data_IF_443754969077
#
_entry.id   IF_443754969077
#
_cell.length_a   1.000
_cell.length_b   1.000
_cell.length_c   1.000
_cell.angle_alpha   90.00
_cell.angle_beta   90.00
_cell.angle_gamma   90.00
#
_symmetry.space_group_name_H-M   'P 1'
#
loop_
_entity.id
_entity.type
_entity.pdbx_description
1 polymer ?
#
# COMPACT_ATOMS: atom_id res chain seq x y z
N UNK A 1 0.19 9.75 -15.21
CA UNK A 1 0.12 8.50 -14.60
C UNK A 1 -0.60 7.88 -14.06
N UNK A 2 -0.80 8.48 -12.77
CA UNK A 2 -1.28 7.87 -11.37
C UNK A 2 -2.88 7.77 -11.82
N UNK A 3 -3.83 9.03 -12.33
CA UNK A 3 -4.89 9.11 -12.84
C UNK A 3 -5.15 8.72 -14.09
N UNK A 4 -4.08 7.89 -15.10
CA UNK A 4 -4.59 7.14 -15.90
C UNK A 4 -4.42 5.16 -15.61
N UNK A 5 -4.55 4.92 -14.98
CA UNK A 5 -4.21 3.82 -14.03
C UNK A 5 -5.31 3.28 -13.79
N UNK A 6 -6.14 2.44 -14.10
CA UNK A 6 -7.49 1.49 -13.71
C UNK A 6 -7.13 1.06 -12.14
N UNK A 7 -5.69 0.79 -11.75
CA UNK A 7 -5.54 0.56 -10.30
C UNK A 7 -3.79 0.43 -10.08
N UNK A 8 -4.20 1.19 -8.25
CA UNK A 8 -2.73 1.87 -7.45
C UNK A 8 -2.60 0.97 -6.46
N UNK A 9 -0.93 0.60 -6.35
CA UNK A 9 -0.95 -0.13 -4.77
C UNK A 9 -0.47 0.87 -3.88
N UNK A 10 -0.91 0.80 -2.41
CA UNK A 10 -0.39 1.90 -1.97
C UNK A 10 -0.41 1.69 -0.70
N UNK A 11 0.93 1.93 0.03
CA UNK A 11 1.18 1.92 1.55
C UNK A 11 1.48 3.19 2.00
N UNK A 12 1.66 3.24 3.92
CA UNK A 12 2.21 4.26 4.39
C UNK A 12 2.82 3.90 5.61
N UNK A 13 4.29 4.37 5.67
CA UNK A 13 5.41 4.61 6.74
C UNK A 13 4.94 5.50 8.13
N UNK A 14 4.45 5.57 9.29
CA UNK A 14 5.10 6.13 10.09
C UNK A 14 5.69 6.50 11.93
N UNK A 15 5.70 7.59 11.92
CA UNK A 15 7.30 7.28 13.56
C UNK A 15 5.94 6.26 14.52
N UNK A 16 5.31 5.83 14.29
CA UNK A 16 4.46 5.15 15.53
C UNK A 16 5.31 4.62 16.53
N UNK A 17 6.37 3.68 16.02
CA UNK A 17 7.40 3.40 17.17
C UNK A 17 7.97 3.95 17.88
N UNK A 18 8.11 5.58 17.32
CA UNK A 18 8.95 6.38 18.28
C UNK A 18 8.19 7.77 18.60
N UNK A 19 6.80 8.02 18.41
CA UNK A 19 6.10 9.03 18.82
C UNK A 19 4.78 8.34 19.89
N UNK A 20 3.99 9.27 20.57
CA UNK A 20 2.85 8.67 21.02
C UNK A 20 1.53 9.37 20.12
N UNK A 21 1.72 10.01 19.29
CA UNK A 21 0.79 10.39 18.11
C UNK A 21 1.62 10.00 17.00
N UNK A 22 1.35 8.97 15.94
CA UNK A 22 2.05 8.71 14.91
C UNK A 22 1.74 10.14 13.68
N UNK A 23 2.67 10.28 13.15
CA UNK A 23 1.92 11.20 11.99
C UNK A 23 2.66 10.36 10.93
N UNK A 24 2.22 10.21 9.35
CA UNK A 24 2.79 10.20 8.11
C UNK A 24 4.28 10.89 7.95
N UNK A 25 5.09 9.58 7.89
CA UNK A 25 6.48 10.07 7.61
C UNK A 25 6.49 10.03 5.53
N UNK A 26 6.10 8.84 5.35
CA UNK A 26 6.31 8.23 3.79
C UNK A 26 5.19 7.73 3.25
N UNK A 27 4.77 7.46 2.18
CA UNK A 27 3.61 7.20 1.16
C UNK A 27 4.14 6.68 0.04
N UNK A 28 3.84 5.34 -0.38
CA UNK A 28 4.45 4.42 -1.36
C UNK A 28 3.18 4.19 -2.33
N UNK A 29 3.52 4.34 -3.37
CA UNK A 29 2.48 4.33 -4.49
C UNK A 29 3.19 3.37 -5.54
N UNK A 30 2.56 2.46 -6.02
CA UNK A 30 3.10 1.72 -7.44
C UNK A 30 1.58 1.73 -8.12
N UNK A 31 1.77 1.73 -9.81
CA UNK A 31 0.78 1.55 -10.91
C UNK A 31 0.96 1.00 -11.74
N UNK A 32 0.44 0.22 -12.74
CA UNK A 32 0.79 -0.14 -13.75
C UNK A 32 1.19 0.61 -14.92
N UNK A 33 2.32 0.38 -15.43
CA UNK A 33 2.37 0.86 -16.81
C UNK A 33 1.52 0.41 -18.37
N UNK A 34 2.06 0.95 -19.25
CA UNK A 34 1.44 0.73 -20.76
C UNK A 34 1.93 -0.80 -21.02
N UNK A 35 3.17 -0.56 -20.13
CA UNK A 35 4.25 -1.73 -20.81
C UNK A 35 4.31 -2.71 -19.30
N UNK A 36 3.32 -2.98 -18.96
CA UNK A 36 3.44 -4.15 -17.53
C UNK A 36 3.89 -3.58 -16.50
N UNK A 37 4.98 -3.41 -16.67
CA UNK A 37 6.06 -2.65 -15.53
C UNK A 37 5.71 -2.02 -14.54
N UNK A 38 5.63 -1.92 -13.25
CA UNK A 38 5.33 -0.95 -11.99
C UNK A 38 5.92 0.40 -12.00
N UNK A 39 5.64 1.76 -12.05
CA UNK A 39 6.07 2.04 -12.20
C UNK A 39 5.91 3.01 -10.31
N UNK A 40 7.04 2.97 -9.77
CA UNK A 40 6.95 3.53 -7.78
C UNK A 40 7.25 4.54 -7.98
N UNK A 41 6.43 5.63 -6.74
CA UNK A 41 6.71 6.71 -6.42
C UNK A 41 6.84 6.50 -4.56
N UNK A 42 8.00 6.94 -4.13
CA UNK A 42 7.86 6.98 -2.59
C UNK A 42 7.67 8.75 -2.30
N UNK A 43 6.79 8.78 -1.40
CA UNK A 43 6.36 10.75 -1.57
C UNK A 43 6.91 10.69 0.06
N UNK A 44 7.45 11.84 0.34
CA UNK A 44 8.26 12.41 1.13
C UNK A 44 7.17 13.22 1.94
N UNK A 45 6.19 12.66 2.67
CA UNK A 45 5.14 13.23 3.20
C UNK A 45 5.34 14.59 4.21
N UNK A 46 6.61 14.06 5.19
CA UNK A 46 6.91 15.38 5.79
C UNK A 46 7.54 16.65 4.93
N UNK A 47 8.25 16.71 4.05
CA UNK A 47 9.05 17.56 3.01
C UNK A 47 8.22 18.41 2.33
N UNK A 48 6.91 17.69 1.91
CA UNK A 48 5.71 18.54 1.09
C UNK A 48 5.04 19.14 1.90
N UNK A 49 4.78 19.07 3.52
CA UNK A 49 3.88 19.50 4.15
C UNK A 49 2.38 19.96 3.94
N UNK A 50 2.01 18.82 3.99
CA UNK A 50 0.93 19.19 3.05
C UNK A 50 -0.18 19.49 1.91
N UNK A 51 1.10 19.69 0.99
CA UNK A 51 1.35 19.52 -0.83
C UNK A 51 0.64 18.56 -1.33
N UNK A 52 0.04 17.36 -0.87
CA UNK A 52 -0.53 16.34 -1.26
C UNK A 52 -1.97 16.17 -2.17
N UNK A 53 -2.34 16.96 -2.25
CA UNK A 53 -3.25 17.59 -3.48
C UNK A 53 -3.40 16.33 -4.74
N UNK A 54 -1.65 16.09 -5.36
CA UNK A 54 -1.59 15.51 -6.55
C UNK A 54 -2.26 14.01 -6.38
N UNK A 55 -1.69 13.44 -5.30
CA UNK A 55 -1.48 12.17 -4.94
C UNK A 55 -3.49 11.86 -4.11
N UNK A 56 -3.69 12.74 -3.18
CA UNK A 56 -5.12 12.43 -3.23
C UNK A 56 -6.21 12.67 -3.84
N UNK A 57 -5.79 13.08 -5.01
CA UNK A 57 -7.03 12.91 -6.20
C UNK A 57 -6.83 11.43 -6.45
N UNK A 58 -6.64 11.15 -6.82
CA UNK A 58 -6.45 9.42 -7.22
C UNK A 58 -6.52 8.22 -6.54
N UNK A 59 -6.86 8.87 -4.95
CA UNK A 59 -7.28 7.83 -3.65
C UNK A 59 -8.48 8.12 -3.78
N UNK A 60 -9.23 9.53 -4.29
CA UNK A 60 -10.69 9.40 -4.25
C UNK A 60 -11.31 9.38 -5.03
N UNK A 61 -10.93 8.77 -6.34
CA UNK A 61 -11.01 8.30 -7.70
C UNK A 61 -11.51 7.02 -7.60
N UNK A 62 -13.45 7.21 -7.76
CA UNK A 62 -14.07 5.65 -8.12
C UNK A 62 -13.42 4.79 -9.35
N UNK A 63 -13.20 5.17 -9.90
CA UNK A 63 -12.68 4.36 -11.24
C UNK A 63 -11.33 4.13 -11.19
N UNK A 64 -10.36 4.09 -10.08
CA UNK A 64 -9.18 3.99 -9.79
C UNK A 64 -9.75 2.72 -8.54
N UNK A 65 -8.91 1.11 -8.59
CA UNK A 65 -8.63 0.21 -7.83
C UNK A 65 -7.33 0.40 -6.56
N UNK A 66 -7.61 0.90 -5.73
CA UNK A 66 -6.72 1.04 -4.65
C UNK A 66 -6.68 -0.15 -3.73
N UNK A 67 -5.42 -1.03 -3.85
CA UNK A 67 -4.97 -1.90 -3.26
C UNK A 67 -3.88 -1.81 -1.96
N UNK A 68 -4.14 -2.09 -0.90
CA UNK A 68 -3.68 -1.73 0.38
C UNK A 68 -4.12 -3.10 1.13
N UNK A 69 -2.60 -3.47 1.85
CA UNK A 69 -2.83 -4.16 2.80
C UNK A 69 -3.42 -4.35 3.88
N UNK A 70 -4.26 -4.59 4.90
CA UNK A 70 -4.84 -4.10 6.62
C UNK A 70 -4.76 -2.45 6.30
N UNK A 71 -5.70 -2.13 5.15
CA UNK A 71 -5.88 -0.77 4.98
C UNK A 71 -5.98 0.01 6.29
N UNK A 72 -6.70 -0.51 7.08
CA UNK A 72 -7.49 0.59 8.38
C UNK A 72 -6.37 1.64 8.95
N UNK A 73 -5.17 1.44 8.99
CA UNK A 73 -4.04 2.10 9.64
C UNK A 73 -3.79 3.30 8.80
N UNK A 74 -3.60 2.87 7.31
CA UNK A 74 -2.96 3.39 6.50
C UNK A 74 -4.32 4.47 6.18
N UNK A 75 -5.56 4.20 5.80
CA UNK A 75 -6.37 5.02 5.70
C UNK A 75 -7.09 6.14 6.90
N UNK A 76 -6.88 5.60 7.69
CA UNK A 76 -6.76 6.72 9.10
C UNK A 76 -5.68 7.86 9.16
N UNK A 77 -4.94 7.28 8.66
CA UNK A 77 -3.15 8.05 8.55
C UNK A 77 -3.62 9.32 7.28
N UNK A 78 -4.05 8.80 6.15
CA UNK A 78 -3.91 9.10 5.02
C UNK A 78 -5.09 10.36 5.35
N UNK A 79 -6.22 10.07 5.70
CA UNK A 79 -7.80 11.10 5.98
C UNK A 79 -6.61 11.69 6.65
N UNK A 80 -5.95 11.87 8.16
CA UNK A 80 -5.40 12.73 9.23
C UNK A 80 -4.75 13.67 8.66
N UNK A 81 -3.77 13.34 8.19
CA UNK A 81 -2.58 13.71 8.00
C UNK A 81 -2.38 14.36 6.33
N UNK A 82 -2.80 13.89 5.56
CA UNK A 82 -3.40 14.29 4.21
C UNK A 82 -4.56 14.75 3.53
N UNK A 83 -5.61 14.66 4.35
CA UNK A 83 -7.42 15.00 4.06
C UNK A 83 -8.02 14.07 3.06
N UNK A 84 -6.71 12.93 2.89
CA UNK A 84 -7.29 12.07 1.60
C UNK A 84 -8.51 11.28 1.82
N UNK A 85 -9.46 10.88 0.91
CA UNK A 85 -10.21 9.93 1.29
C UNK A 85 -9.86 8.54 0.20
N UNK A 86 -10.33 7.24 0.31
CA UNK A 86 -10.03 6.07 -0.58
C UNK A 86 -11.41 5.42 -0.75
N UNK A 87 -11.28 5.36 -1.94
CA UNK A 87 -12.46 4.90 -2.55
C UNK A 87 -12.20 3.56 -3.23
N UNK A 88 -13.00 2.71 -3.61
CA UNK A 88 -12.99 1.56 -4.87
C UNK A 88 -12.23 0.86 -4.13
N UNK A 89 -11.72 0.43 -3.14
CA UNK A 89 -10.38 -0.36 -1.95
C UNK A 89 -10.49 -1.90 -1.95
N UNK A 90 -9.57 -2.57 -2.77
CA UNK A 90 -9.36 -4.20 -2.27
C UNK A 90 -8.01 -3.93 -1.36
N UNK A 91 -8.51 -4.24 0.02
CA UNK A 91 -7.92 -4.97 1.15
C UNK A 91 -7.33 -6.31 1.07
N UNK A 92 -5.83 -6.55 0.33
CA UNK A 92 -5.58 -7.70 0.51
C UNK A 92 -5.60 -8.46 1.74
N UNK A 93 -5.39 -8.26 2.88
CA UNK A 93 -5.64 -8.52 4.07
C UNK A 93 -6.92 -8.94 4.26
N UNK A 94 -7.75 -8.62 4.14
CA UNK A 94 -9.39 -9.07 4.18
C UNK A 94 -9.69 -10.14 3.12
N UNK A 95 -8.75 -10.19 1.59
CA UNK A 95 -9.27 -10.84 1.11
C UNK A 95 -8.57 -12.07 1.54
N UNK A 96 -7.45 -12.02 1.55
CA UNK A 96 -6.77 -13.41 2.27
C UNK A 96 -7.68 -14.18 3.18
N UNK A 97 -7.78 -13.51 4.29
CA UNK A 97 -8.87 -13.86 5.36
C UNK A 97 -10.22 -14.66 4.81
N UNK A 98 -10.44 -13.56 3.65
CA UNK A 98 -11.61 -14.32 3.06
C UNK A 98 -11.92 -15.67 2.48
N UNK A 99 -10.85 -15.89 2.08
CA UNK A 99 -10.36 -17.27 1.35
C UNK A 99 -9.73 -18.57 2.27
N UNK A 100 -9.54 -18.08 3.34
CA UNK A 100 -9.44 -18.70 4.63
C UNK A 100 -7.84 -18.99 4.51
N UNK A 101 -7.13 -17.81 4.31
CA UNK A 101 -5.51 -18.20 4.76
C UNK A 101 -5.37 -17.94 5.75
N UNK A 102 -4.15 -18.89 6.16
CA UNK A 102 -4.02 -18.68 7.93
C UNK A 102 -2.96 -17.53 8.15
N UNK A 103 -1.99 -17.35 6.69
CA UNK A 103 -1.06 -16.43 6.82
C UNK A 103 -1.68 -15.23 6.25
N UNK A 104 -1.94 -14.28 6.93
CA UNK A 104 -2.73 -13.56 6.04
C UNK A 104 -1.46 -12.12 6.17
N UNK A 105 -0.32 -12.16 6.80
CA UNK A 105 0.58 -10.74 6.56
C UNK A 105 1.34 -10.88 5.48
N UNK A 106 1.33 -9.39 5.28
CA UNK A 106 1.73 -9.03 3.43
C UNK A 106 3.14 -10.13 2.97
N UNK A 107 4.10 -10.15 4.22
CA UNK A 107 5.62 -10.78 4.11
C UNK A 107 5.07 -12.78 3.61
N UNK A 108 4.58 -13.22 4.10
CA UNK A 108 3.43 -14.03 3.79
C UNK A 108 2.87 -14.54 2.38
N UNK A 109 2.01 -13.55 2.01
CA UNK A 109 1.48 -13.13 1.15
C UNK A 109 1.93 -12.45 -0.44
N UNK A 110 3.43 -12.08 -0.50
CA UNK A 110 4.42 -11.60 -0.80
C UNK A 110 4.99 -13.02 -1.61
N UNK A 111 5.68 -13.59 -0.36
CA UNK A 111 6.38 -14.64 -0.86
C UNK A 111 5.80 -16.12 -1.15
N UNK A 112 3.94 -16.19 -1.04
CA UNK A 112 3.35 -16.98 -1.89
C UNK A 112 2.99 -16.78 -3.49
N UNK A 113 2.74 -15.27 -3.69
CA UNK A 113 2.02 -15.05 -4.87
C UNK A 113 2.81 -14.02 -5.62
N UNK A 114 4.04 -13.54 -5.15
CA UNK A 114 4.45 -12.78 -5.90
C UNK A 114 5.99 -13.29 -5.67
N UNK A 115 6.26 -14.71 -5.30
CA UNK A 115 7.90 -14.79 -4.85
C UNK A 115 9.14 -13.67 -4.71
N UNK A 116 8.57 -13.04 -4.10
CA UNK A 116 9.26 -12.11 -3.09
C UNK A 116 9.40 -12.16 -1.50
N UNK A 117 10.55 -12.08 -1.01
CA UNK A 117 10.79 -11.92 0.49
C UNK A 117 11.19 -10.44 0.76
N UNK A 118 9.93 -10.05 1.62
CA UNK A 118 10.07 -8.66 2.43
C UNK A 118 10.87 -8.72 3.81
N UNK A 119 12.08 -7.95 3.50
CA UNK A 119 12.76 -8.03 4.90
C UNK A 119 12.24 -6.80 6.24
N UNK A 120 11.66 -7.66 7.01
CA UNK A 120 10.83 -7.31 8.03
C UNK A 120 11.86 -6.47 9.33
N UNK A 121 12.87 -6.48 9.04
CA UNK A 121 13.93 -5.58 9.81
C UNK A 121 13.27 -4.02 9.56
N UNK A 122 13.23 -3.37 8.48
CA UNK A 122 12.53 -2.17 7.98
C UNK A 122 11.50 -1.69 9.09
N UNK A 123 10.64 -2.61 9.14
CA UNK A 123 9.20 -2.18 10.00
C UNK A 123 9.35 -1.43 11.17
N UNK A 124 10.31 -1.27 11.84
CA UNK A 124 10.86 -0.93 12.76
C UNK A 124 11.51 0.28 13.21
N UNK A 125 12.17 0.79 11.88
CA UNK A 125 13.02 1.99 11.98
C UNK A 125 12.64 3.18 11.80
N UNK A 126 13.10 4.09 12.43
CA UNK A 126 12.57 5.16 12.62
C UNK A 126 12.78 6.32 11.29
N UNK A 127 11.33 6.07 10.78
CA UNK A 127 10.45 6.43 9.37
C UNK A 127 10.90 7.98 9.48
N UNK A 128 10.95 8.67 10.45
CA UNK A 128 10.93 10.06 10.65
C UNK A 128 12.02 10.97 10.54
N UNK A 129 13.38 10.16 10.45
CA UNK A 129 14.53 10.40 9.97
C UNK A 129 14.75 10.69 8.71
N UNK A 130 16.16 11.23 8.39
CA UNK A 130 16.70 11.67 7.07
C UNK A 130 17.75 12.35 6.71
N UNK A 131 18.30 11.77 6.07
CA UNK A 131 17.75 10.83 4.63
C UNK A 131 17.59 9.54 5.50
N UNK A 132 16.74 8.93 4.44
CA UNK A 132 16.24 7.19 4.80
C UNK A 132 17.28 6.40 4.31
N UNK A 133 17.38 5.49 4.96
CA UNK A 133 18.62 4.59 4.45
C UNK A 133 17.90 3.58 3.34
N UNK A 134 19.51 3.35 1.86
CA UNK A 134 18.76 2.85 1.01
C UNK A 134 17.10 1.82 0.92
N UNK A 135 18.24 0.57 2.24
CA UNK A 135 17.64 -0.61 2.49
C UNK A 135 15.97 -0.31 2.48
N UNK A 136 16.04 1.39 3.64
CA UNK A 136 14.22 1.26 3.71
C UNK A 136 13.52 1.89 2.26
N UNK A 137 14.00 2.19 2.12
CA UNK A 137 13.74 3.06 0.70
C UNK A 137 13.38 1.70 -0.58
N UNK A 138 14.38 0.96 -0.60
CA UNK A 138 14.04 -0.58 -1.14
C UNK A 138 12.69 -1.42 -1.40
N UNK A 139 12.66 -1.69 0.10
CA UNK A 139 11.43 -2.13 1.33
C UNK A 139 9.96 -1.08 1.33
N UNK A 140 10.58 -0.03 1.10
CA UNK A 140 8.80 0.77 0.73
C UNK A 140 8.70 0.50 -0.57
N UNK A 141 9.26 0.31 -1.28
CA UNK A 141 9.09 0.09 -3.01
C UNK A 141 8.60 -1.39 -3.29
N UNK A 142 8.99 -2.22 -2.28
CA UNK A 142 8.75 -3.44 -2.71
C UNK A 142 7.32 -3.93 -2.08
N UNK A 143 7.08 -3.07 -1.27
CA UNK A 143 6.05 -3.55 -0.13
C UNK A 143 4.53 -2.88 -0.96
N UNK A 144 4.76 -2.03 -1.74
CA UNK A 144 3.47 -1.50 -3.09
C UNK A 144 4.02 -2.52 -4.17
N UNK A 145 4.85 -2.95 -4.99
CA UNK A 145 4.87 -3.83 -5.83
C UNK A 145 4.29 -4.91 -5.69
N UNK A 146 4.43 -5.98 -4.58
CA UNK A 146 4.01 -7.35 -4.57
C UNK A 146 2.24 -7.07 -4.28
N UNK A 147 1.95 -6.44 -4.32
CA UNK A 147 0.66 -5.80 -4.06
C UNK A 147 -0.74 -6.83 -5.37
N UNK A 148 0.44 -6.34 -6.38
CA UNK A 148 -0.21 -6.57 -7.54
C UNK A 148 -0.78 -8.55 -7.95
N UNK A 149 -0.09 -8.73 -7.57
CA UNK A 149 0.14 -10.41 -7.78
C UNK A 149 -0.57 -10.56 -7.07
N UNK A 150 -0.34 -10.32 -5.91
CA UNK A 150 -1.01 -10.93 -4.32
C UNK A 150 -2.51 -10.60 -4.40
N UNK A 151 -3.36 -9.43 -4.71
CA UNK A 151 -4.79 -9.13 -5.33
C UNK A 151 -4.98 -9.56 -6.51
N UNK A 152 -4.36 -9.96 -7.20
CA UNK A 152 -4.86 -10.77 -8.55
C UNK A 152 -4.99 -12.40 -8.21
N UNK A 153 -4.39 -12.88 -7.60
CA UNK A 153 -4.49 -14.03 -6.98
C UNK A 153 -5.45 -14.63 -5.94
N UNK A 154 -5.62 -13.38 -5.06
CA UNK A 154 -6.88 -13.53 -4.38
C UNK A 154 -7.78 -13.05 -5.12
N UNK A 155 -8.04 -12.18 -5.46
CA UNK A 155 -9.18 -11.45 -6.48
C UNK A 155 -10.06 -12.98 -7.18
N UNK A 156 -8.65 -13.80 -7.68
CA UNK A 156 -9.44 -14.83 -8.73
C UNK A 156 -10.25 -15.80 -7.17
N UNK A 157 -9.70 -16.28 -6.28
CA UNK A 157 -9.84 -16.97 -5.18
C UNK A 157 -11.03 -16.59 -4.52
N UNK A 158 -11.08 -15.28 -4.53
CA UNK A 158 -12.59 -14.55 -3.95
C UNK A 158 -13.30 -14.73 -4.89
N UNK A 159 -13.73 -14.66 -6.26
CA UNK A 159 -14.70 -14.72 -7.56
C UNK A 159 -14.59 -16.08 -7.19
N UNK A 160 -14.03 -17.21 -7.45
CA UNK A 160 -14.46 -18.62 -7.24
C UNK A 160 -14.92 -19.41 -6.35
N UNK A 161 -14.89 -18.70 -4.93
CA UNK A 161 -15.76 -19.08 -3.72
C UNK A 161 -17.24 -18.19 -3.85
N UNK A 162 -17.29 -17.34 -4.91
CA UNK A 162 -18.58 -16.52 -4.82
C UNK A 162 -18.50 -15.70 -3.03
N UNK A 163 -17.22 -15.32 -2.63
CA UNK A 163 -17.50 -14.27 -1.65
C UNK A 163 -17.29 -12.79 -2.05
N UNK A 164 -17.04 -12.40 -3.34
CA UNK A 164 -17.29 -10.77 -3.67
C UNK A 164 -17.85 -9.82 -2.88
N UNK A 165 -18.61 -10.37 -2.51
CA UNK A 165 -19.88 -9.52 -1.14
C UNK A 165 -19.66 -9.56 0.01
N UNK A 166 -18.09 -9.59 0.70
CA UNK A 166 -17.93 -9.93 1.81
C UNK A 166 -16.54 -8.63 1.99
#
# INVERSE_FOLDING_TARGET
>A
QLNDSSRIAVDTEADGFHAYRPKLCLIQVAWERQDQSPGVALIDAQALKGALTPFTNPLAASSIEKIIHGADYDIRLLWRDAGARVETLFDTQIAARAVGQTRTGLAALAEEYAGVRLDKSQQTIDWSSRPLPVRALDYAALDVVCLFPVRDALGLRVHQLGRQRW
#
